data_IF_149988347788
#
_entry.id   IF_149988347788
#
_cell.length_a   1.000
_cell.length_b   1.000
_cell.length_c   1.000
_cell.angle_alpha   90.00
_cell.angle_beta   90.00
_cell.angle_gamma   90.00
#
_symmetry.space_group_name_H-M   'P 1'
#
loop_
_entity.id
_entity.type
_entity.pdbx_description
1 polymer ?
#
# COMPACT_ATOMS: atom_id res chain seq x y z
N UNK A 1 -15.05 13.99 -42.70
CA UNK A 1 -14.58 15.00 -41.63
C UNK A 1 -13.48 13.97 -40.70
N UNK A 2 -12.47 14.64 -40.69
CA UNK A 2 -11.15 14.09 -39.96
C UNK A 2 -11.32 14.67 -38.43
N UNK A 3 -10.59 14.15 -37.45
CA UNK A 3 -10.25 14.55 -36.09
C UNK A 3 -9.16 13.25 -35.89
N UNK A 4 -7.86 14.27 -35.71
CA UNK A 4 -6.68 13.63 -35.25
C UNK A 4 -6.48 14.24 -33.92
N UNK A 5 -5.89 13.08 -32.63
CA UNK A 5 -5.43 13.41 -31.80
C UNK A 5 -4.74 12.48 -31.33
N UNK A 6 -3.34 12.48 -31.54
CA UNK A 6 -2.50 12.89 -31.10
C UNK A 6 -1.79 12.29 -29.97
N UNK A 7 -0.20 12.02 -29.92
CA UNK A 7 0.33 11.29 -29.28
C UNK A 7 1.06 12.26 -28.13
N UNK A 8 1.53 11.25 -26.67
CA UNK A 8 2.61 11.72 -25.98
C UNK A 8 3.07 10.51 -24.99
N UNK A 9 4.67 10.46 -25.83
CA UNK A 9 5.35 9.53 -25.16
C UNK A 9 6.09 10.56 -23.72
N UNK A 10 5.95 9.75 -22.77
CA UNK A 10 7.11 10.71 -21.75
C UNK A 10 8.34 10.04 -21.44
N UNK A 11 10.29 10.07 -21.28
CA UNK A 11 10.98 9.82 -21.61
C UNK A 11 11.78 9.71 -20.64
N UNK A 12 12.35 8.75 -20.34
CA UNK A 12 13.57 9.01 -19.63
C UNK A 12 14.11 9.95 -19.36
N UNK A 13 14.49 10.31 -18.09
CA UNK A 13 15.93 11.01 -17.86
C UNK A 13 16.64 10.46 -16.89
N UNK A 14 17.67 10.09 -16.76
CA UNK A 14 19.06 9.79 -16.33
C UNK A 14 19.77 10.97 -16.15
N UNK A 15 20.19 11.43 -15.15
CA UNK A 15 21.01 12.55 -14.43
C UNK A 15 22.03 11.85 -13.95
N UNK A 16 23.18 11.66 -14.29
CA UNK A 16 24.78 11.20 -13.52
C UNK A 16 25.17 12.93 -13.65
N UNK A 17 26.15 13.15 -13.01
CA UNK A 17 27.20 14.49 -12.80
C UNK A 17 28.44 13.94 -11.98
N UNK A 18 29.32 14.04 -12.67
CA UNK A 18 30.48 13.63 -12.57
C UNK A 18 31.58 14.81 -13.03
N UNK A 19 32.32 16.01 -11.92
CA UNK A 19 33.41 16.47 -12.12
C UNK A 19 34.38 16.30 -11.17
N UNK A 20 35.26 16.26 -11.79
CA UNK A 20 36.50 16.48 -11.40
C UNK A 20 37.55 17.52 -11.65
N UNK A 21 38.16 18.56 -10.97
CA UNK A 21 39.20 19.78 -11.50
C UNK A 21 39.83 19.72 -12.84
N UNK A 22 40.45 21.07 -13.10
CA UNK A 22 41.63 20.83 -14.38
C UNK A 22 41.87 22.55 -14.72
N UNK A 23 42.44 23.02 -13.46
CA UNK A 23 43.85 24.18 -13.30
C UNK A 23 44.78 24.63 -15.11
N UNK A 24 44.61 26.11 -14.98
CA UNK A 24 45.71 26.68 -15.34
C UNK A 24 46.13 27.08 -17.17
N UNK A 25 46.77 27.88 -17.61
CA UNK A 25 46.66 29.30 -17.52
C UNK A 25 47.13 30.65 -18.87
N UNK A 26 47.32 31.59 -19.02
CA UNK A 26 47.91 32.36 -19.58
C UNK A 26 46.81 33.25 -20.63
N UNK A 27 47.14 34.73 -20.53
CA UNK A 27 47.47 36.06 -20.73
C UNK A 27 47.52 36.12 -22.15
N UNK A 28 47.83 37.58 -22.83
CA UNK A 28 47.96 38.97 -22.33
C UNK A 28 47.36 39.94 -24.05
N UNK A 29 47.04 41.36 -23.55
CA UNK A 29 47.76 42.04 -24.68
C UNK A 29 46.24 43.01 -25.03
N UNK A 30 46.13 44.47 -23.88
CA UNK A 30 47.62 45.45 -24.14
C UNK A 30 46.99 46.66 -24.56
N UNK A 31 46.66 48.19 -23.62
CA UNK A 31 47.22 49.24 -23.52
C UNK A 31 46.62 50.19 -24.27
N UNK A 32 47.00 51.66 -24.37
CA UNK A 32 47.03 52.41 -23.23
C UNK A 32 46.24 53.79 -23.21
N UNK A 33 45.61 54.65 -22.35
CA UNK A 33 46.50 55.70 -21.24
C UNK A 33 45.43 56.82 -21.13
N UNK A 34 45.73 57.76 -19.83
CA UNK A 34 47.34 58.19 -19.68
C UNK A 34 46.52 58.81 -17.97
N UNK A 35 47.85 58.58 -16.95
CA UNK A 35 47.89 59.05 -15.52
C UNK A 35 47.53 60.35 -15.63
N UNK A 36 47.67 61.06 -13.86
CA UNK A 36 47.68 60.14 -12.66
C UNK A 36 46.82 60.84 -11.75
N UNK A 37 47.29 60.53 -10.25
CA UNK A 37 47.08 60.88 -8.83
C UNK A 37 45.82 61.17 -7.76
N UNK A 38 45.91 60.22 -7.14
CA UNK A 38 45.43 60.18 -5.99
C UNK A 38 45.35 58.51 -5.24
N UNK A 39 46.62 58.64 -3.76
CA UNK A 39 46.22 57.45 -3.04
C UNK A 39 45.36 57.65 -2.29
N UNK A 40 43.83 56.16 -2.79
CA UNK A 40 42.97 56.08 -1.57
C UNK A 40 43.20 54.36 -1.63
N UNK A 41 43.79 53.63 -0.83
CA UNK A 41 44.11 52.42 -0.55
C UNK A 41 42.50 52.04 -0.11
N UNK A 42 42.06 51.04 -0.87
CA UNK A 42 40.57 50.30 -0.67
C UNK A 42 40.77 49.18 0.04
N UNK A 43 40.82 49.02 1.42
CA UNK A 43 41.24 47.97 2.59
C UNK A 43 40.27 46.99 1.93
N UNK A 44 40.78 45.96 0.68
CA UNK A 44 39.81 44.58 0.68
C UNK A 44 39.90 43.55 2.13
N UNK A 45 38.71 44.11 3.04
CA UNK A 45 38.33 42.62 3.38
C UNK A 45 38.14 41.17 3.26
N UNK A 46 39.34 40.74 2.96
CA UNK A 46 39.39 39.70 2.55
C UNK A 46 38.67 38.79 4.08
N UNK A 47 36.97 38.63 3.66
CA UNK A 47 36.53 38.08 4.73
C UNK A 47 36.93 36.35 4.43
N UNK A 48 37.24 35.82 5.54
CA UNK A 48 38.07 34.41 5.84
C UNK A 48 36.84 33.88 5.10
N UNK A 49 36.56 33.10 4.02
CA UNK A 49 35.86 32.00 3.07
C UNK A 49 36.13 30.67 3.96
N UNK A 50 35.66 30.77 5.63
CA UNK A 50 35.82 28.92 6.01
C UNK A 50 35.04 28.36 5.06
N UNK A 51 35.98 27.31 4.40
CA UNK A 51 35.34 26.59 3.68
C UNK A 51 35.65 25.28 4.44
N UNK A 52 34.10 25.23 5.63
CA UNK A 52 33.69 24.41 6.27
C UNK A 52 34.15 22.96 5.02
N UNK A 53 34.64 22.00 5.19
CA UNK A 53 34.78 21.15 4.51
C UNK A 53 33.33 19.98 4.28
N UNK A 54 32.76 19.79 3.77
CA UNK A 54 31.37 19.40 3.60
C UNK A 54 31.78 17.91 4.23
N UNK A 55 31.13 17.43 5.41
CA UNK A 55 31.24 16.39 5.91
C UNK A 55 31.17 14.95 4.86
N UNK A 56 32.18 13.87 5.01
CA UNK A 56 31.89 13.14 4.18
C UNK A 56 31.17 11.87 5.07
N UNK A 57 30.24 11.49 4.26
CA UNK A 57 29.25 10.58 4.56
C UNK A 57 29.13 9.33 3.79
N UNK A 58 28.13 8.36 4.77
CA UNK A 58 27.83 6.89 3.75
C UNK A 58 26.57 7.12 4.16
N UNK A 59 25.95 7.06 2.52
CA UNK A 59 24.43 6.70 2.56
C UNK A 59 23.76 5.14 2.18
N UNK A 60 23.51 4.49 3.04
CA UNK A 60 22.75 3.48 2.44
C UNK A 60 21.53 3.29 2.71
N UNK A 61 20.46 2.09 1.86
CA UNK A 61 19.34 1.68 1.76
C UNK A 61 19.35 0.74 2.20
N UNK A 62 18.72 0.12 3.47
CA UNK A 62 18.15 -1.36 3.88
C UNK A 62 16.46 -1.78 3.88
N UNK A 63 16.28 -2.92 3.46
CA UNK A 63 14.45 -3.38 3.93
C UNK A 63 15.13 -4.42 5.14
N UNK A 64 13.83 -4.48 6.24
CA UNK A 64 13.72 -5.52 7.18
C UNK A 64 12.51 -5.78 6.95
N UNK A 65 12.22 -7.84 6.94
CA UNK A 65 11.27 -8.26 6.83
C UNK A 65 11.20 -8.80 8.36
N UNK A 66 9.58 -9.00 8.66
CA UNK A 66 9.04 -10.07 9.63
C UNK A 66 7.98 -10.42 9.19
N UNK A 67 7.59 -11.56 9.61
CA UNK A 67 6.42 -12.69 9.34
C UNK A 67 5.90 -13.05 10.60
N UNK A 68 4.75 -13.27 11.21
CA UNK A 68 3.66 -14.16 11.92
C UNK A 68 2.25 -14.92 10.99
N UNK A 69 2.43 -15.92 12.22
CA UNK A 69 0.84 -16.48 12.05
C UNK A 69 -0.19 -15.16 12.48
N UNK A 70 -1.56 -14.91 11.44
CA UNK A 70 -2.73 -14.39 11.27
C UNK A 70 -3.37 -14.98 12.88
N UNK A 71 -3.85 -14.14 13.32
CA UNK A 71 -4.89 -14.18 15.02
C UNK A 71 -5.72 -13.64 15.03
N UNK A 72 -6.52 -13.16 13.35
CA UNK A 72 -7.73 -12.70 13.34
C UNK A 72 -8.23 -13.11 11.78
N UNK A 73 -9.37 -13.35 11.58
CA UNK A 73 -10.05 -13.67 10.51
C UNK A 73 -11.03 -12.63 10.28
N UNK A 74 -11.11 -12.29 9.20
CA UNK A 74 -12.11 -11.42 8.52
C UNK A 74 -12.68 -12.07 7.07
N UNK A 75 -14.35 -12.17 7.82
CA UNK A 75 -14.89 -13.28 6.13
C UNK A 75 -16.21 -12.10 6.11
N UNK A 76 -16.11 -11.91 4.51
CA UNK A 76 -16.63 -11.37 3.72
C UNK A 76 -17.73 -11.55 2.98
N UNK A 77 -19.48 -11.54 3.49
CA UNK A 77 -20.51 -12.12 3.44
C UNK A 77 -21.36 -11.33 2.56
N UNK A 78 -22.64 -11.87 1.43
CA UNK A 78 -23.19 -10.78 0.86
C UNK A 78 -24.98 -11.80 1.05
N UNK A 79 -25.83 -10.75 1.13
CA UNK A 79 -26.84 -11.30 0.80
C UNK A 79 -27.49 -10.61 -0.72
N UNK A 80 -28.10 -11.33 -1.66
CA UNK A 80 -28.40 -10.56 -2.56
C UNK A 80 -29.42 -11.39 -2.98
N UNK A 81 -30.67 -10.79 -3.10
CA UNK A 81 -32.10 -11.44 -4.03
C UNK A 81 -32.37 -10.05 -4.73
N UNK A 82 -33.04 -10.83 -5.97
CA UNK A 82 -33.67 -9.67 -6.34
C UNK A 82 -35.36 -10.46 -6.64
N UNK A 83 -36.17 -9.27 -7.00
CA UNK A 83 -37.41 -9.70 -7.20
C UNK A 83 -38.19 -8.59 -7.72
N UNK A 84 -39.25 -8.58 -8.59
CA UNK A 84 -40.01 -8.15 -9.62
C UNK A 84 -40.28 -6.69 -8.47
N UNK A 85 -40.61 -6.21 -7.71
CA UNK A 85 -40.84 -4.78 -7.27
C UNK A 85 -39.71 -4.90 -5.72
N UNK A 86 -39.39 -3.66 -5.34
CA UNK A 86 -38.44 -3.01 -4.89
C UNK A 86 -38.95 -3.68 -3.39
N UNK A 87 -40.39 -3.24 -2.38
CA UNK A 87 -40.88 -3.73 -1.95
C UNK A 87 -40.53 -5.17 -1.55
N UNK A 88 -40.63 -6.29 -2.48
CA UNK A 88 -40.38 -7.65 -2.24
C UNK A 88 -39.06 -7.92 -2.03
N UNK A 89 -38.25 -7.36 -2.68
CA UNK A 89 -36.71 -7.05 -2.53
C UNK A 89 -36.03 -6.88 -1.56
N UNK A 90 -36.56 -5.32 -0.76
CA UNK A 90 -36.29 -5.71 0.49
C UNK A 90 -36.54 -5.99 1.30
N UNK A 91 -37.63 -6.71 1.81
CA UNK A 91 -38.33 -7.22 2.96
C UNK A 91 -37.67 -8.61 2.60
N UNK A 92 -37.40 -9.44 1.54
CA UNK A 92 -37.10 -10.82 1.61
C UNK A 92 -35.23 -10.45 2.20
N UNK A 93 -34.57 -9.35 1.82
CA UNK A 93 -33.77 -9.35 1.93
C UNK A 93 -33.19 -8.58 3.82
N UNK A 94 -34.13 -8.36 3.76
CA UNK A 94 -34.55 -7.70 5.41
C UNK A 94 -34.59 -9.28 6.58
N UNK A 95 -35.50 -9.96 5.69
CA UNK A 95 -35.52 -11.38 6.06
C UNK A 95 -34.06 -12.20 6.16
N UNK A 96 -33.58 -12.58 5.34
CA UNK A 96 -32.08 -13.38 5.26
C UNK A 96 -31.37 -12.76 5.84
N UNK A 97 -31.23 -11.41 6.36
CA UNK A 97 -29.92 -10.76 6.51
C UNK A 97 -30.63 -10.79 8.10
N UNK A 98 -32.03 -10.89 8.82
CA UNK A 98 -32.23 -10.78 10.00
C UNK A 98 -31.92 -12.34 10.50
N UNK A 99 -32.18 -13.43 9.55
CA UNK A 99 -31.42 -14.70 10.07
C UNK A 99 -30.22 -15.08 10.21
N UNK A 100 -29.28 -14.45 9.52
CA UNK A 100 -28.10 -14.55 9.26
C UNK A 100 -27.49 -13.61 10.60
N UNK A 101 -27.78 -12.49 11.00
CA UNK A 101 -27.58 -12.01 12.61
C UNK A 101 -27.62 -12.75 13.26
N UNK A 102 -28.93 -13.63 13.31
CA UNK A 102 -29.32 -14.41 14.91
C UNK A 102 -28.51 -15.43 14.50
N UNK A 103 -27.89 -16.10 13.26
CA UNK A 103 -27.36 -17.13 13.57
C UNK A 103 -25.84 -17.00 13.97
N UNK A 104 -25.05 -15.97 13.68
CA UNK A 104 -23.92 -15.85 13.78
C UNK A 104 -24.02 -14.98 15.22
N UNK A 105 -24.87 -14.26 15.88
CA UNK A 105 -24.61 -14.15 17.00
C UNK A 105 -25.10 -15.58 18.36
N UNK A 106 -25.70 -16.60 17.51
CA UNK A 106 -25.74 -17.77 18.64
C UNK A 106 -24.45 -18.20 18.16
N UNK A 107 -23.67 -18.44 16.97
CA UNK A 107 -22.25 -19.26 17.51
C UNK A 107 -21.19 -18.14 17.64
N UNK A 108 -21.93 -17.59 18.94
CA UNK A 108 -20.65 -16.31 19.64
C UNK A 108 -20.00 -15.35 18.63
N UNK A 109 -20.34 -15.09 17.59
CA UNK A 109 -19.81 -13.46 17.31
C UNK A 109 -20.62 -12.63 18.03
N UNK A 110 -19.92 -11.84 18.21
CA UNK A 110 -20.19 -10.33 18.82
C UNK A 110 -20.93 -8.93 17.85
N UNK A 111 -22.12 -8.42 18.42
CA UNK A 111 -22.13 -7.22 17.35
C UNK A 111 -21.04 -6.37 16.48
N UNK A 112 -20.18 -5.93 17.50
CA UNK A 112 -19.26 -5.27 17.24
C UNK A 112 -17.77 -6.02 15.99
N UNK A 113 -18.32 -7.47 16.44
CA UNK A 113 -17.28 -8.44 15.12
C UNK A 113 -18.14 -8.64 14.21
N UNK A 114 -19.39 -7.77 13.86
CA UNK A 114 -20.59 -7.63 12.02
C UNK A 114 -20.68 -6.12 12.06
N UNK A 115 -19.96 -5.77 11.07
CA UNK A 115 -20.08 -4.77 10.50
C UNK A 115 -21.03 -5.07 8.60
N UNK A 116 -21.76 -4.34 8.76
CA UNK A 116 -22.64 -4.01 7.42
C UNK A 116 -21.24 -2.57 6.02
N UNK A 117 -20.93 -3.44 5.06
CA UNK A 117 -20.18 -3.10 4.88
C UNK A 117 -21.09 -2.41 3.53
N UNK A 118 -22.22 -2.28 2.94
CA UNK A 118 -22.37 -1.70 1.82
C UNK A 118 -23.92 -2.10 1.44
N UNK A 119 -25.13 -1.94 1.19
CA UNK A 119 -26.35 -1.94 1.05
C UNK A 119 -26.13 -1.33 -0.28
N UNK A 120 -27.15 -1.97 -1.09
CA UNK A 120 -28.16 -1.30 -2.18
C UNK A 120 -29.24 -2.29 -2.91
N UNK A 121 -29.70 -1.35 -3.84
CA UNK A 121 -31.32 -1.58 -4.49
C UNK A 121 -30.85 -1.13 -5.44
N UNK A 122 -31.31 -2.04 -6.61
CA UNK A 122 -31.16 -1.61 -8.20
C UNK A 122 -32.03 -1.78 -8.75
N UNK A 123 -32.64 -1.45 -10.03
CA UNK A 123 -33.22 -2.14 -10.65
C UNK A 123 -32.89 -2.44 -11.88
N UNK A 124 -32.42 -3.67 -12.41
CA UNK A 124 -31.93 -4.63 -13.38
C UNK A 124 -32.60 -4.67 -14.52
N UNK A 125 -32.30 -4.10 -15.88
CA UNK A 125 -33.54 -4.12 -16.79
C UNK A 125 -32.05 -5.27 -17.67
N UNK A 126 -32.78 -6.43 -18.04
CA UNK A 126 -32.46 -6.97 -19.18
C UNK A 126 -32.13 -6.47 -20.43
N UNK A 127 -30.75 -6.65 -20.98
CA UNK A 127 -30.13 -6.09 -21.96
C UNK A 127 -30.82 -4.55 -23.02
N UNK A 128 -30.13 -3.93 -23.01
CA UNK A 128 -30.10 -3.35 -24.30
C UNK A 128 -29.43 -4.29 -25.34
N UNK A 129 -29.62 -5.50 -25.56
CA UNK A 129 -29.05 -6.08 -27.12
C UNK A 129 -29.66 -5.04 -27.89
N UNK A 130 -28.78 -4.32 -29.36
CA UNK A 130 -29.18 -4.01 -30.37
C UNK A 130 -30.14 -4.25 -30.74
N UNK A 131 -31.19 -3.07 -30.98
CA UNK A 131 -32.48 -4.09 -31.66
C UNK A 131 -32.12 -4.29 -32.88
N UNK A 132 -32.54 -5.93 -33.54
CA UNK A 132 -32.15 -6.43 -34.73
C UNK A 132 -33.47 -6.35 -35.32
N UNK A 133 -33.91 -5.46 -36.42
CA UNK A 133 -34.87 -4.98 -36.92
C UNK A 133 -36.03 -6.15 -36.75
N UNK A 134 -36.72 -6.12 -35.94
CA UNK A 134 -38.19 -7.19 -35.94
C UNK A 134 -38.14 -7.33 -34.30
N UNK A 135 -37.40 -7.57 -33.28
CA UNK A 135 -37.35 -7.29 -32.05
C UNK A 135 -38.51 -6.52 -31.60
N UNK A 136 -39.31 -7.16 -30.25
CA UNK A 136 -40.07 -6.09 -29.60
C UNK A 136 -39.41 -5.66 -29.14
N UNK A 137 -39.55 -3.93 -29.08
CA UNK A 137 -39.69 -3.29 -28.04
C UNK A 137 -39.31 -3.79 -26.23
N UNK A 138 -38.11 -3.98 -26.04
CA UNK A 138 -37.76 -4.58 -24.15
C UNK A 138 -39.03 -3.55 -23.50
N UNK A 139 -40.21 -3.88 -23.49
CA UNK A 139 -41.02 -3.21 -22.68
C UNK A 139 -40.91 -2.98 -21.20
N UNK A 140 -40.99 -1.86 -20.10
CA UNK A 140 -41.01 -1.98 -19.14
C UNK A 140 -41.37 -2.60 -18.18
N UNK A 141 -41.71 -4.14 -18.56
CA UNK A 141 -42.56 -4.96 -18.03
C UNK A 141 -41.49 -6.11 -17.54
N UNK A 142 -39.93 -5.91 -18.00
CA UNK A 142 -39.42 -7.14 -17.27
C UNK A 142 -37.70 -6.41 -16.33
N UNK A 143 -38.52 -5.70 -15.64
CA UNK A 143 -37.98 -4.45 -14.58
C UNK A 143 -37.62 -5.73 -13.42
N UNK A 144 -36.82 -5.63 -12.85
CA UNK A 144 -36.72 -6.92 -11.79
C UNK A 144 -36.03 -5.80 -10.84
N UNK A 145 -36.09 -5.88 -9.49
CA UNK A 145 -35.02 -5.54 -8.49
C UNK A 145 -33.80 -6.11 -7.72
N UNK A 146 -33.03 -5.46 -7.51
CA UNK A 146 -31.83 -6.29 -7.09
C UNK A 146 -31.03 -5.50 -5.86
N UNK A 147 -31.71 -6.29 -4.68
CA UNK A 147 -31.03 -5.81 -3.50
C UNK A 147 -30.02 -6.50 -3.17
N UNK A 148 -28.98 -5.94 -2.38
CA UNK A 148 -27.98 -6.38 -1.81
C UNK A 148 -27.40 -5.80 -0.60
N UNK A 149 -27.20 -6.93 0.65
CA UNK A 149 -26.61 -6.07 1.93
C UNK A 149 -25.36 -6.78 1.90
N UNK A 150 -23.93 -6.40 2.21
CA UNK A 150 -23.06 -6.57 2.61
C UNK A 150 -22.75 -6.93 3.97
N UNK A 151 -21.40 -7.84 4.38
CA UNK A 151 -21.38 -7.99 5.81
C UNK A 151 -20.13 -8.49 6.11
N UNK A 152 -18.89 -8.09 7.26
CA UNK A 152 -17.55 -7.93 7.62
C UNK A 152 -17.91 -8.71 8.67
N UNK A 153 -17.62 -9.63 8.63
CA UNK A 153 -17.62 -10.80 9.85
C UNK A 153 -16.10 -10.76 10.51
N UNK A 154 -15.78 -10.71 11.69
CA UNK A 154 -14.43 -11.13 12.44
C UNK A 154 -14.64 -12.15 13.21
N UNK A 155 -13.58 -12.52 13.53
CA UNK A 155 -13.39 -13.52 14.78
C UNK A 155 -11.93 -13.38 14.88
N UNK A 156 -10.98 -13.05 16.51
CA UNK A 156 -10.12 -13.59 17.10
C UNK A 156 -9.55 -15.11 17.08
N UNK A 157 -10.06 -16.39 16.16
CA UNK A 157 -10.00 -17.42 16.19
C UNK A 157 -10.06 -17.93 14.29
N UNK A 158 -8.87 -17.86 14.20
CA UNK A 158 -8.62 -18.14 12.23
C UNK A 158 -8.54 -19.54 12.21
N UNK A 159 -9.27 -20.57 12.91
CA UNK A 159 -9.83 -21.83 12.38
C UNK A 159 -10.83 -21.87 12.60
N UNK A 160 -11.86 -21.02 12.81
CA UNK A 160 -13.45 -20.42 12.69
C UNK A 160 -13.61 -20.13 11.04
N UNK A 161 -12.66 -20.14 10.41
CA UNK A 161 -12.68 -19.45 9.33
C UNK A 161 -13.85 -19.67 8.22
N UNK A 162 -13.86 -21.64 8.39
CA UNK A 162 -14.47 -22.55 7.51
C UNK A 162 -16.43 -22.21 8.28
N UNK A 163 -16.04 -22.78 9.62
CA UNK A 163 -17.42 -22.36 10.38
C UNK A 163 -18.27 -21.44 9.97
N UNK A 164 -17.56 -20.17 9.89
CA UNK A 164 -18.75 -18.58 10.09
C UNK A 164 -18.78 -18.66 8.38
N UNK A 165 -17.91 -18.98 6.94
CA UNK A 165 -18.28 -19.37 6.01
C UNK A 165 -19.83 -20.18 5.98
N UNK A 166 -19.72 -21.69 6.91
CA UNK A 166 -21.07 -22.30 6.58
C UNK A 166 -22.08 -21.69 7.10
N UNK A 167 -21.79 -20.84 8.22
CA UNK A 167 -23.02 -20.33 9.18
C UNK A 167 -23.63 -19.19 8.12
N UNK A 168 -23.04 -19.20 7.35
CA UNK A 168 -23.49 -17.37 6.63
C UNK A 168 -24.08 -18.07 5.48
N UNK A 169 -23.77 -19.00 4.66
CA UNK A 169 -24.02 -19.48 3.59
C UNK A 169 -25.69 -20.21 4.19
N UNK A 170 -25.57 -21.17 5.33
CA UNK A 170 -27.03 -21.45 5.53
C UNK A 170 -28.36 -20.83 6.17
N UNK A 171 -27.39 -19.72 6.57
CA UNK A 171 -28.37 -18.70 7.06
C UNK A 171 -28.56 -17.31 6.41
N UNK A 172 -28.58 -17.06 4.56
CA UNK A 172 -29.12 -16.89 4.10
C UNK A 172 -27.87 -15.92 3.35
N UNK A 173 -26.60 -15.52 3.70
CA UNK A 173 -25.75 -15.07 2.39
C UNK A 173 -25.61 -15.80 1.62
N UNK A 174 -25.66 -15.47 0.31
CA UNK A 174 -25.65 -16.10 -1.44
C UNK A 174 -24.37 -15.70 -1.95
N UNK A 175 -23.65 -14.91 -1.57
CA UNK A 175 -22.33 -14.54 -1.61
C UNK A 175 -21.35 -14.36 -0.64
N UNK A 176 -20.70 -15.11 -0.91
CA UNK A 176 -18.98 -15.60 -0.44
C UNK A 176 -17.89 -14.94 -0.83
N UNK A 177 -17.78 -13.14 -0.41
CA UNK A 177 -16.77 -11.96 -0.80
C UNK A 177 -15.26 -12.41 -1.10
N UNK A 178 -15.29 -12.97 0.02
CA UNK A 178 -13.53 -13.33 0.92
C UNK A 178 -13.38 -13.93 2.01
N UNK A 179 -12.27 -14.22 2.04
CA UNK A 179 -11.93 -14.73 3.84
C UNK A 179 -10.65 -14.14 3.48
N UNK A 180 -9.97 -13.42 4.72
CA UNK A 180 -8.69 -12.49 4.56
C UNK A 180 -8.16 -13.03 6.51
N UNK A 181 -7.11 -13.16 6.03
CA UNK A 181 -6.36 -13.73 7.52
C UNK A 181 -5.37 -12.00 7.95
N UNK A 182 -5.73 -11.54 8.94
CA UNK A 182 -5.47 -10.54 9.62
C UNK A 182 -4.36 -10.66 11.10
N UNK A 183 -3.44 -9.54 11.07
CA UNK A 183 -2.87 -9.58 12.48
C UNK A 183 -4.31 -8.70 13.14
N UNK A 184 -3.63 -8.50 14.61
CA UNK A 184 -4.53 -7.52 15.53
C UNK A 184 -3.55 -6.71 15.55
N UNK A 185 -4.57 -5.55 15.88
CA UNK A 185 -3.42 -3.86 15.56
C UNK A 185 -2.00 -3.99 16.89
N UNK A 186 -1.99 -4.90 17.63
CA UNK A 186 -1.16 -5.07 18.51
C UNK A 186 0.16 -5.72 17.84
N UNK A 187 -0.21 -7.04 17.25
CA UNK A 187 0.74 -7.61 16.83
C UNK A 187 0.69 -7.29 15.37
N UNK A 188 0.25 -6.06 14.86
CA UNK A 188 0.63 -5.93 13.99
C UNK A 188 2.01 -4.57 13.86
N UNK A 189 1.67 -3.67 15.25
CA UNK A 189 2.47 -2.15 15.71
C UNK A 189 3.94 -3.60 15.62
N UNK A 190 3.59 -4.83 16.89
CA UNK A 190 5.17 -5.33 17.15
C UNK A 190 5.72 -6.31 15.81
N UNK A 191 5.27 -6.76 14.87
CA UNK A 191 5.99 -7.16 13.95
C UNK A 191 6.56 -5.64 13.33
N UNK A 192 6.20 -5.30 12.96
CA UNK A 192 6.14 -3.57 11.91
C UNK A 192 7.69 -3.11 12.84
N UNK A 193 7.55 -2.93 14.18
CA UNK A 193 8.71 -2.44 15.16
C UNK A 193 9.78 -3.35 14.80
N UNK A 194 9.44 -5.09 14.56
CA UNK A 194 10.53 -6.37 14.69
C UNK A 194 11.18 -5.91 13.06
N UNK A 195 10.28 -5.57 12.26
CA UNK A 195 10.83 -5.05 10.58
C UNK A 195 11.98 -4.02 10.62
N UNK A 196 11.34 -2.70 11.59
CA UNK A 196 12.11 -2.04 11.33
C UNK A 196 13.57 -1.69 12.27
N UNK A 197 13.87 -2.75 13.41
CA UNK A 197 14.85 -2.82 13.97
C UNK A 197 15.64 -3.94 12.55
N UNK A 198 15.23 -4.91 12.33
CA UNK A 198 15.66 -5.54 11.00
C UNK A 198 16.22 -4.55 10.07
N UNK A 199 15.62 -3.84 9.89
CA UNK A 199 16.32 -2.81 8.23
C UNK A 199 17.25 -1.99 8.57
N UNK A 200 17.25 -1.53 9.95
CA UNK A 200 18.05 -0.69 10.96
C UNK A 200 19.70 -1.34 11.01
N UNK A 201 19.45 -2.45 11.42
CA UNK A 201 20.56 -3.16 11.71
C UNK A 201 21.15 -3.67 10.49
N UNK A 202 20.71 -3.83 9.32
CA UNK A 202 20.86 -4.25 8.45
C UNK A 202 21.67 -3.18 7.36
N UNK A 203 20.93 -1.81 7.54
CA UNK A 203 21.69 0.00 7.29
C UNK A 203 22.81 -0.40 7.75
N UNK A 204 22.97 -0.90 9.29
CA UNK A 204 24.23 -0.50 9.84
C UNK A 204 25.25 -1.36 9.96
N UNK A 205 25.26 -2.57 9.34
CA UNK A 205 26.34 -3.23 8.66
C UNK A 205 26.41 -3.31 7.41
N UNK A 206 25.44 -2.74 6.35
CA UNK A 206 25.75 -2.57 5.02
C UNK A 206 26.88 -1.03 5.32
N UNK A 207 26.50 0.29 5.68
CA UNK A 207 27.45 1.07 6.48
C UNK A 207 28.47 0.79 7.20
N UNK A 208 28.86 0.19 7.90
CA UNK A 208 30.02 -0.84 8.34
C UNK A 208 31.16 -1.06 7.29
N UNK A 209 30.31 -1.77 6.45
CA UNK A 209 31.12 -2.47 5.51
C UNK A 209 31.91 -1.86 4.55
N UNK A 210 31.25 -0.88 3.68
CA UNK A 210 31.53 -0.11 2.80
C UNK A 210 32.56 1.23 3.73
N UNK A 211 32.19 1.62 5.02
CA UNK A 211 33.11 2.51 6.00
C UNK A 211 34.48 1.81 5.75
N UNK A 212 34.63 0.27 6.02
CA UNK A 212 36.16 -0.09 6.00
C UNK A 212 36.37 -0.51 4.92
N UNK A 213 35.97 -0.48 3.95
CA UNK A 213 35.97 -0.33 2.53
C UNK A 213 36.87 0.57 1.93
N UNK A 214 36.71 1.60 2.04
CA UNK A 214 37.28 2.72 1.89
C UNK A 214 38.21 3.61 2.94
N UNK A 215 38.42 2.58 3.92
CA UNK A 215 39.25 3.17 5.08
C UNK A 215 38.92 4.06 5.68
N UNK A 216 37.49 4.38 5.77
CA UNK A 216 36.66 5.56 7.20
C UNK A 216 36.50 4.74 8.27
N UNK A 217 35.90 5.63 9.11
CA UNK A 217 35.52 5.48 10.06
C UNK A 217 34.28 6.20 10.31
N UNK A 218 32.65 5.54 10.74
CA UNK A 218 31.54 6.39 11.06
C UNK A 218 31.87 6.73 12.15
N UNK A 219 31.39 7.79 12.52
CA UNK A 219 31.43 9.00 13.63
C UNK A 219 29.91 9.03 13.99
N UNK A 220 29.12 9.58 13.27
CA UNK A 220 27.80 9.64 13.73
C UNK A 220 26.48 9.43 12.72
N UNK A 221 25.25 9.43 13.01
CA UNK A 221 24.59 9.39 12.29
C UNK A 221 24.28 10.82 12.06
N UNK A 222 23.80 11.40 10.51
CA UNK A 222 23.53 12.42 10.15
C UNK A 222 21.98 12.65 9.28
N UNK A 223 21.26 11.52 9.23
CA UNK A 223 20.15 11.27 9.08
C UNK A 223 19.38 10.05 8.85
N UNK A 224 17.96 10.00 9.44
CA UNK A 224 17.37 8.68 9.41
C UNK A 224 15.69 8.78 8.70
N UNK A 225 15.75 8.04 7.86
CA UNK A 225 14.30 8.01 6.48
C UNK A 225 13.90 6.31 7.23
N UNK A 226 12.60 6.49 7.13
CA UNK A 226 11.89 5.26 7.54
C UNK A 226 10.61 5.20 6.39
N UNK A 227 10.48 4.02 5.14
CA UNK A 227 9.53 4.21 4.73
C UNK A 227 8.33 3.95 4.94
N UNK A 228 7.09 3.94 4.41
CA UNK A 228 5.76 3.21 4.72
C UNK A 228 6.03 1.76 5.09
N UNK A 229 5.46 0.66 5.99
CA UNK A 229 5.25 -1.06 6.00
C UNK A 229 4.49 -1.13 4.81
N UNK A 230 5.25 -2.22 4.13
CA UNK A 230 3.96 -2.83 3.14
C UNK A 230 3.64 -4.27 4.19
N UNK A 231 2.49 -4.36 4.22
CA UNK A 231 2.06 -5.81 4.83
C UNK A 231 1.93 -6.65 3.64
N UNK A 232 2.09 -7.73 3.80
CA UNK A 232 1.63 -8.60 2.37
C UNK A 232 1.00 -9.69 3.38
N UNK A 233 -0.09 -10.95 2.91
CA UNK A 233 -0.81 -11.98 3.35
C UNK A 233 -1.14 -12.64 2.05
N UNK A 234 -0.77 -14.26 2.37
CA UNK A 234 -1.13 -14.98 1.12
C UNK A 234 -2.01 -15.88 1.65
N UNK A 235 -3.53 -16.02 1.01
CA UNK A 235 -4.74 -16.82 1.24
C UNK A 235 -4.45 -17.78 0.41
N UNK A 236 -4.96 -19.42 0.62
CA UNK A 236 -4.71 -20.64 -0.24
C UNK A 236 -6.02 -21.15 -0.21
N UNK A 237 -7.07 -21.12 -1.07
CA UNK A 237 -8.40 -22.04 -1.30
C UNK A 237 -8.39 -23.33 -1.94
N UNK A 238 -9.07 -24.13 -0.50
CA UNK A 238 -9.16 -25.46 -1.44
C UNK A 238 -10.35 -26.11 -1.25
N UNK A 239 -11.00 -26.07 -2.67
CA UNK A 239 -12.77 -26.04 -2.55
C UNK A 239 -12.90 -27.32 -2.14
N UNK A 240 -13.78 -28.18 -0.96
CA UNK A 240 -14.20 -29.40 -0.54
C UNK A 240 -15.38 -29.52 -1.69
N UNK A 241 -15.42 -30.77 -1.80
CA UNK A 241 -16.84 -31.78 -1.94
C UNK A 241 -17.54 -31.64 -0.99
N UNK A 242 -19.44 -31.43 -1.29
CA UNK A 242 -20.13 -30.97 -1.11
C UNK A 242 -20.71 -31.49 0.51
N UNK A 243 -19.86 -32.29 1.27
CA UNK A 243 -20.08 -33.32 2.38
C UNK A 243 -19.03 -33.11 3.47
N UNK A 244 -17.94 -32.72 3.43
CA UNK A 244 -16.53 -31.98 3.91
C UNK A 244 -16.82 -30.38 5.02
N UNK A 245 -16.80 -30.12 6.09
CA UNK A 245 -16.34 -29.25 6.43
C UNK A 245 -15.28 -28.22 5.34
N UNK A 246 -16.37 -26.69 5.57
CA UNK A 246 -14.66 -25.97 4.51
C UNK A 246 -13.78 -25.61 5.14
N UNK A 247 -12.50 -26.33 4.92
CA UNK A 247 -11.43 -25.33 5.26
C UNK A 247 -10.85 -24.69 4.57
N UNK A 248 -10.22 -23.16 5.18
CA UNK A 248 -9.74 -22.24 4.72
C UNK A 248 -8.35 -21.72 5.33
N UNK A 249 -6.97 -21.94 5.13
CA UNK A 249 -5.76 -21.53 5.64
C UNK A 249 -5.29 -20.89 5.30
N UNK A 250 -4.86 -19.87 6.56
CA UNK A 250 -4.42 -18.07 5.61
C UNK A 250 -3.00 -18.71 6.48
N UNK A 251 -2.07 -18.06 5.10
CA UNK A 251 -0.51 -18.12 5.25
C UNK A 251 -0.43 -16.81 6.59
N UNK A 252 1.20 -16.79 6.68
CA UNK A 252 1.65 -16.02 7.35
C UNK A 252 1.74 -14.57 6.88
N UNK A 253 1.21 -13.91 7.68
CA UNK A 253 1.27 -12.17 7.60
C UNK A 253 3.06 -11.46 7.52
N UNK A 254 3.11 -11.28 6.11
CA UNK A 254 4.21 -10.55 6.03
C UNK A 254 4.62 -8.96 6.27
N UNK A 255 5.66 -8.68 7.00
CA UNK A 255 5.35 -6.68 7.08
C UNK A 255 6.81 -6.69 6.48
N UNK A 256 7.25 -5.49 5.36
CA UNK A 256 8.65 -5.26 5.02
C UNK A 256 8.49 -4.04 5.40
N UNK A 257 9.98 -3.19 5.39
CA UNK A 257 10.24 -1.61 5.98
C UNK A 257 11.18 -1.46 5.22
N UNK A 258 11.31 -0.07 4.45
CA UNK A 258 12.65 -0.26 3.77
C UNK A 258 12.98 1.28 5.20
N UNK A 259 14.48 1.25 4.86
CA UNK A 259 15.11 2.63 5.80
C UNK A 259 16.45 3.20 5.08
N UNK A 260 16.10 4.36 5.05
CA UNK A 260 17.83 5.19 4.46
C UNK A 260 18.50 6.23 5.76
N UNK A 261 19.55 5.35 5.43
CA UNK A 261 20.56 6.07 6.95
C UNK A 261 21.45 6.74 6.02
N UNK A 262 21.67 7.61 6.46
CA UNK A 262 22.90 8.55 6.23
C UNK A 262 23.84 9.06 7.53
N UNK A 263 24.88 8.16 7.57
CA UNK A 263 26.04 8.62 8.06
C UNK A 263 27.28 9.39 8.07
N UNK A 264 27.57 9.91 9.19
CA UNK A 264 28.65 10.76 8.83
C UNK A 264 30.04 10.09 9.07
N UNK A 265 31.57 10.48 8.38
CA UNK A 265 32.85 9.27 8.65
C UNK A 265 33.64 10.26 8.41
N UNK A 266 35.02 9.74 9.16
CA UNK A 266 36.01 10.50 8.48
C UNK A 266 37.03 9.63 7.99
N UNK A 267 38.22 10.05 7.52
CA UNK A 267 39.02 9.04 6.89
C UNK A 267 40.00 8.22 8.42
N UNK A 268 40.04 7.23 8.80
CA UNK A 268 41.35 6.49 9.37
C UNK A 268 42.81 7.29 9.70
#
# INVERSE_FOLDING_TARGET
MSTQRAVLAVGLATLTVVAVAGVLPGAVGAQAGNDPTATETPTATETPTDSASEPTTITVSATGQASAQPDVVVVRVASVVTADSPAAATEQLAANTSQLRSALSEAGVAADDRTTTDYSLEAVRPGFETPTQGSPDPGAEDVTYRASQGFEIRANDTNRAGELVDIAVQNGATSVRGVEFRLTSENRSELRQTALGRAAESARTQAQTLAGAESLTITGVDSVSAGEPFFGSTASFESADSRSETTIDGGPVSVEVSVTITYEAESR
#
